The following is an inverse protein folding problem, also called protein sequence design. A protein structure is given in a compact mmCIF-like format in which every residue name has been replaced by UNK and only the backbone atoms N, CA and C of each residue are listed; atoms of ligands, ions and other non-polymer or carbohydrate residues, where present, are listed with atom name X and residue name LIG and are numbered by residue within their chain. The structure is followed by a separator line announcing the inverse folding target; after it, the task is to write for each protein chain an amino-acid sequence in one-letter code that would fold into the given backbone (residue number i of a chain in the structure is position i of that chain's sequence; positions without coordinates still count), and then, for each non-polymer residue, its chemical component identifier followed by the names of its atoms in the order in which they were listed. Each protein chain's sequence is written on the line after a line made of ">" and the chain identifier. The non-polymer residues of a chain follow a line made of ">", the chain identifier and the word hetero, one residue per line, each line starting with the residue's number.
data_IF_516112497145
#
_entry.id   IF_516112497145
#
_cell.length_a   1.000
_cell.length_b   1.000
_cell.length_c   1.000
_cell.angle_alpha   90.00
_cell.angle_beta   90.00
_cell.angle_gamma   90.00
#
_symmetry.space_group_name_H-M   'P 1'
#
loop_
_entity.id
_entity.type
_entity.pdbx_description
1 polymer ?
#
# COMPACT_ATOMS: atom_id res chain seq x y z
N UNK A 1 -27.94 -9.50 14.60
CA UNK A 1 -27.02 -9.69 13.55
C UNK A 1 -25.79 -8.43 13.94
N UNK A 2 -24.75 -8.25 13.57
CA UNK A 2 -23.70 -7.60 13.91
C UNK A 2 -23.72 -6.53 12.37
N UNK A 3 -24.11 -4.92 12.78
CA UNK A 3 -23.99 -4.62 11.42
C UNK A 3 -22.32 -4.69 10.67
N UNK A 4 -22.87 -4.82 9.63
CA UNK A 4 -21.58 -5.17 8.53
C UNK A 4 -20.79 -3.37 8.88
N UNK A 5 -19.52 -3.43 9.16
CA UNK A 5 -18.37 -2.11 8.87
C UNK A 5 -18.89 -1.75 7.81
N UNK A 6 -19.12 -0.37 7.54
CA UNK A 6 -19.68 0.45 6.29
C UNK A 6 -18.58 0.35 5.28
N UNK A 7 -17.59 -0.20 5.76
CA UNK A 7 -16.02 0.27 4.64
C UNK A 7 -15.05 1.48 4.73
N UNK A 8 -14.72 1.52 3.62
CA UNK A 8 -13.88 3.41 3.39
C UNK A 8 -14.85 3.65 2.28
N UNK A 9 -14.68 4.83 2.21
CA UNK A 9 -15.62 5.45 1.03
C UNK A 9 -14.60 5.88 0.10
N UNK A 10 -14.39 6.08 -1.01
CA UNK A 10 -14.16 6.20 -1.96
C UNK A 10 -12.83 7.21 -2.24
N UNK A 11 -13.08 8.30 -1.41
CA UNK A 11 -12.41 9.72 -1.29
C UNK A 11 -11.27 8.99 -0.01
N UNK A 12 -11.75 8.31 0.89
CA UNK A 12 -10.67 7.75 1.95
C UNK A 12 -9.57 6.63 1.32
N UNK A 13 -10.45 6.19 0.55
CA UNK A 13 -9.11 5.13 -0.44
C UNK A 13 -8.20 5.50 -1.28
N UNK A 14 -8.75 6.86 -1.74
CA UNK A 14 -7.61 7.46 -2.65
C UNK A 14 -6.81 8.33 -2.15
N UNK A 15 -7.16 8.67 -0.88
CA UNK A 15 -6.49 9.81 0.65
C UNK A 15 -5.25 8.37 1.20
N UNK A 16 -5.78 7.25 1.40
CA UNK A 16 -4.77 6.20 1.93
C UNK A 16 -3.56 5.18 0.64
N UNK A 17 -4.35 5.61 -0.39
CA UNK A 17 -3.68 4.97 -1.60
C UNK A 17 -2.10 5.74 -1.70
N UNK A 18 -2.60 7.16 -1.43
CA UNK A 18 -1.35 7.90 -1.76
C UNK A 18 -0.88 8.64 -0.87
N UNK A 19 -1.26 7.89 0.93
CA UNK A 19 0.11 7.58 1.71
C UNK A 19 0.97 6.56 1.63
N UNK A 20 0.00 5.31 1.16
CA UNK A 20 0.67 4.23 0.97
C UNK A 20 2.42 4.17 -0.12
N UNK A 21 1.69 5.20 -1.13
CA UNK A 21 2.52 5.38 -2.53
C UNK A 21 3.94 6.24 -1.83
N UNK A 22 3.57 7.22 -0.59
CA UNK A 22 4.86 7.82 -0.34
C UNK A 22 5.38 7.38 0.98
N UNK A 23 4.95 6.18 1.75
CA UNK A 23 5.48 5.39 2.57
C UNK A 23 6.48 4.32 1.98
N UNK A 24 6.12 4.03 1.06
CA UNK A 24 6.86 3.32 0.20
C UNK A 24 8.07 3.66 -0.65
N UNK A 25 7.63 4.85 -1.19
CA UNK A 25 9.27 5.64 -1.84
C UNK A 25 9.88 6.03 -0.45
N UNK A 26 9.55 6.22 0.67
CA UNK A 26 10.40 6.46 1.58
C UNK A 26 11.16 5.06 2.08
N UNK A 27 10.69 4.45 2.20
CA UNK A 27 10.79 3.10 2.85
C UNK A 27 11.92 2.52 1.90
N UNK A 28 11.67 2.53 0.75
CA UNK A 28 12.69 2.30 -0.62
C UNK A 28 13.95 2.59 -0.12
N UNK A 29 13.61 4.36 0.01
CA UNK A 29 15.14 5.32 0.11
C UNK A 29 15.77 4.65 1.21
N UNK A 30 14.86 4.28 2.29
CA UNK A 30 15.69 3.94 3.62
C UNK A 30 16.35 2.40 3.51
N UNK A 31 15.82 1.50 2.61
CA UNK A 31 16.09 0.39 2.73
C UNK A 31 17.59 0.88 1.63
N UNK A 32 17.53 1.47 0.86
CA UNK A 32 18.88 1.48 -0.17
C UNK A 32 20.04 1.88 1.01
N UNK A 33 19.68 2.88 1.41
CA UNK A 33 20.56 3.78 2.37
C UNK A 33 21.03 2.55 3.47
N UNK A 34 20.27 1.54 4.06
CA UNK A 34 20.75 0.50 5.17
C UNK A 34 21.63 -0.43 4.63
N UNK A 35 20.67 -0.56 2.94
CA UNK A 35 21.79 -2.00 1.80
C UNK A 35 23.33 -1.57 1.74
N UNK A 36 23.54 -0.10 1.38
CA UNK A 36 24.65 0.41 1.35
C UNK A 36 25.65 0.96 2.92
N UNK A 37 24.78 1.40 3.76
CA UNK A 37 25.68 1.32 5.43
C UNK A 37 26.00 -0.05 5.83
N UNK A 38 24.92 -1.25 5.52
CA UNK A 38 25.01 -2.14 6.51
C UNK A 38 25.37 -3.42 5.56
N UNK A 39 25.17 -3.59 4.34
CA UNK A 39 25.02 -4.68 3.82
C UNK A 39 23.42 -5.01 3.73
N UNK A 40 23.31 -6.09 1.99
CA UNK A 40 21.85 -6.41 2.03
C UNK A 40 21.67 -7.62 2.87
N UNK A 41 21.97 -8.65 3.69
CA UNK A 41 22.06 -9.08 4.73
C UNK A 41 21.93 -8.49 5.90
N UNK A 42 22.17 -7.54 6.32
CA UNK A 42 21.90 -6.70 7.87
C UNK A 42 20.89 -6.89 8.02
N UNK A 43 20.24 -7.11 9.58
CA UNK A 43 18.70 -7.26 10.20
C UNK A 43 18.07 -6.08 9.89
N UNK A 44 18.61 -4.91 10.16
CA UNK A 44 18.39 -3.29 9.47
C UNK A 44 17.96 -3.84 7.84
N UNK A 45 18.71 -3.91 7.03
CA UNK A 45 18.22 -3.77 5.44
C UNK A 45 16.84 -4.69 5.44
N UNK A 46 16.82 -6.24 5.72
CA UNK A 46 15.79 -7.07 5.83
C UNK A 46 14.28 -6.73 6.51
N UNK A 47 14.98 -5.61 7.80
CA UNK A 47 13.68 -5.41 8.27
C UNK A 47 12.89 -4.66 7.13
N UNK A 48 13.46 -3.54 6.81
CA UNK A 48 13.09 -2.59 6.00
C UNK A 48 12.56 -3.12 4.42
N UNK A 49 13.18 -3.82 3.67
CA UNK A 49 12.89 -4.92 2.78
C UNK A 49 11.34 -5.62 3.48
N UNK A 50 10.96 -6.03 4.66
CA UNK A 50 9.92 -6.91 4.48
C UNK A 50 9.05 -5.82 5.20
N UNK A 51 9.15 -4.81 5.71
CA UNK A 51 8.17 -3.51 5.43
C UNK A 51 7.39 -3.16 4.70
N UNK A 52 8.58 -3.02 2.90
CA UNK A 52 7.96 -3.41 2.04
C UNK A 52 7.25 -4.11 1.44
N UNK A 53 7.26 -5.51 1.91
CA UNK A 53 6.73 -6.56 1.02
C UNK A 53 4.93 -6.80 1.96
N UNK A 54 5.26 -6.17 3.16
CA UNK A 54 4.15 -5.80 3.53
C UNK A 54 2.96 -4.84 3.58
N UNK A 55 3.62 -3.86 3.25
CA UNK A 55 3.28 -2.55 2.88
C UNK A 55 2.68 -2.64 1.39
N UNK A 56 2.90 -3.88 0.37
CA UNK A 56 2.53 -4.36 -0.92
C UNK A 56 1.51 -5.27 -0.48
N UNK A 57 1.19 -5.80 0.17
CA UNK A 57 0.10 -6.97 1.02
C UNK A 57 -0.72 -6.19 1.35
N UNK A 58 -0.74 -5.25 2.27
CA UNK A 58 -1.91 -4.29 2.21
C UNK A 58 -2.10 -3.50 1.44
N UNK A 59 -1.85 -3.23 0.30
CA UNK A 59 -2.10 -2.56 -0.39
C UNK A 59 -3.00 -3.02 -1.03
N UNK A 60 -2.69 -4.37 -1.73
CA UNK A 60 -3.56 -5.39 -2.47
C UNK A 60 -5.11 -5.74 -1.91
N UNK A 61 -4.50 -5.38 -0.35
CA UNK A 61 -5.61 -6.10 0.43
C UNK A 61 -6.65 -4.78 0.68
N UNK A 62 -6.36 -3.82 0.32
CA UNK A 62 -7.33 -2.08 0.31
C UNK A 62 -7.99 -2.40 -1.19
N UNK A 63 -7.25 -2.55 -2.14
CA UNK A 63 -7.78 -2.79 -3.28
C UNK A 63 -8.50 -3.75 -3.63
N UNK A 64 -8.40 -4.48 -2.79
CA UNK A 64 -9.48 -6.10 -3.22
C UNK A 64 -10.82 -4.85 -2.72
N UNK A 65 -10.84 -4.54 -1.15
CA UNK A 65 -11.98 -4.08 -0.34
C UNK A 65 -12.61 -2.91 -1.27
N UNK A 66 -11.78 -1.95 -1.91
CA UNK A 66 -12.10 -0.70 -2.81
C UNK A 66 -13.29 -1.23 -4.18
N UNK A 67 -12.39 -2.50 -4.34
CA UNK A 67 -13.51 -3.49 -5.21
C UNK A 67 -14.83 -3.92 -5.21
N UNK A 68 -14.70 -4.75 -3.68
CA UNK A 68 -16.34 -4.97 -3.33
C UNK A 68 -17.27 -4.16 -2.52
N UNK A 69 -16.49 -2.72 -2.30
CA UNK A 69 -17.12 -1.77 -1.85
C UNK A 69 -17.98 -0.62 -3.04
N UNK A 70 -17.23 -0.67 -4.00
CA UNK A 70 -17.86 0.47 -5.49
C UNK A 70 -18.07 -0.85 -6.37
N UNK A 71 -18.58 -1.81 -6.82
CA UNK A 71 -19.03 -2.47 -7.67
C UNK A 71 -19.53 -2.16 -9.16
N UNK A 72 -20.02 -1.03 -9.30
CA UNK A 72 -20.73 -0.26 -10.00
C UNK A 72 -19.36 0.45 -10.87
N UNK A 73 -18.51 0.76 -10.27
CA UNK A 73 -17.50 1.96 -10.37
C UNK A 73 -16.21 1.02 -11.76
N UNK A 74 -16.02 1.92 -12.24
CA UNK A 74 -15.26 1.30 -13.51
C UNK A 74 -13.82 0.86 -13.13
N UNK A 75 -13.40 -0.31 -13.48
CA UNK A 75 -12.17 -0.77 -12.87
C UNK A 75 -11.12 -0.16 -13.06
N UNK A 76 -10.67 0.70 -14.11
CA UNK A 76 -9.68 1.65 -14.02
C UNK A 76 -8.95 2.68 -12.87
N UNK A 77 -10.83 3.03 -13.07
CA UNK A 77 -10.60 4.62 -11.74
C UNK A 77 -10.02 3.62 -10.64
N UNK A 78 -10.72 2.48 -10.17
CA UNK A 78 -10.95 1.92 -8.63
C UNK A 78 -8.96 1.21 -8.78
N UNK A 79 -8.50 1.03 -9.62
CA UNK A 79 -7.19 0.58 -9.91
C UNK A 79 -6.07 1.97 -9.73
N UNK A 80 -6.68 2.76 -9.98
CA UNK A 80 -5.71 4.21 -10.02
C UNK A 80 -5.36 4.25 -8.43
N UNK A 81 -6.44 4.00 -7.25
CA UNK A 81 -6.63 4.60 -5.96
C UNK A 81 -5.11 4.05 -5.34
N UNK A 82 -4.80 2.57 -5.61
CA UNK A 82 -3.74 1.90 -4.97
C UNK A 82 -2.41 1.76 -5.97
N UNK A 83 -2.73 1.74 -7.28
CA UNK A 83 -1.32 1.40 -8.04
C UNK A 83 -1.60 2.81 -9.33
N UNK A 84 -1.81 4.13 -8.78
CA UNK A 84 -1.39 5.09 -9.68
C UNK A 84 -0.02 4.87 -10.87
N UNK A 85 -0.38 5.12 -12.16
CA UNK A 85 1.15 5.15 -12.96
C UNK A 85 1.77 6.23 -12.29
N UNK A 86 2.91 5.50 -12.15
CA UNK A 86 4.32 6.29 -12.02
C UNK A 86 4.56 7.58 -12.86
#
# INVERSE_FOLDING_TARGET
>A
MAKKPEGLTFKEHQRIGRQILNLRQDLKKLNLKLVEAYGKTSRSAKQAEKLLKDLALLQTELNNRLCEENPTSGKLELLACYYPKE
#
